data_IF_013642284042
#
_entry.id   IF_013642284042
#
_cell.length_a   1.000
_cell.length_b   1.000
_cell.length_c   1.000
_cell.angle_alpha   90.00
_cell.angle_beta   90.00
_cell.angle_gamma   90.00
#
_symmetry.space_group_name_H-M   'P 1'
#
loop_
_entity.id
_entity.type
_entity.pdbx_description
1 polymer ?
#
# COMPACT_ATOMS: atom_id res chain seq x y z
N UNK A 1 -23.21 70.65 29.71
CA UNK A 1 -22.87 69.69 28.84
C UNK A 1 -22.22 70.77 27.44
N UNK A 2 -20.73 70.31 27.73
CA UNK A 2 -19.64 70.24 26.18
C UNK A 2 -18.52 69.42 26.64
N UNK A 3 -18.14 68.42 26.01
CA UNK A 3 -16.65 67.82 25.88
C UNK A 3 -16.78 68.20 24.17
N UNK A 4 -15.33 68.47 23.66
CA UNK A 4 -14.84 68.22 22.80
C UNK A 4 -13.19 68.99 22.70
N UNK A 5 -12.31 68.88 22.24
CA UNK A 5 -11.85 67.25 21.56
C UNK A 5 -10.25 67.93 21.46
N UNK A 6 -9.29 67.12 21.81
CA UNK A 6 -8.15 67.78 21.94
C UNK A 6 -7.33 66.57 21.06
N UNK A 7 -7.20 66.81 19.83
CA UNK A 7 -6.73 66.36 18.75
C UNK A 7 -5.15 66.22 18.79
N UNK A 8 -4.39 65.07 19.51
CA UNK A 8 -3.62 64.94 19.29
C UNK A 8 -2.80 64.43 17.90
N UNK A 9 -1.42 65.55 17.45
CA UNK A 9 -1.08 65.20 16.17
C UNK A 9 -0.04 64.11 16.68
N UNK A 10 -0.08 63.01 16.15
CA UNK A 10 1.36 62.39 15.93
C UNK A 10 2.39 62.47 14.66
N UNK A 11 3.69 62.29 14.85
CA UNK A 11 4.59 63.35 14.22
C UNK A 11 4.79 62.13 12.92
N UNK A 12 4.73 62.97 11.81
CA UNK A 12 5.23 62.11 10.47
C UNK A 12 6.47 61.39 10.11
N UNK A 13 7.62 61.53 11.10
CA UNK A 13 8.73 60.67 11.55
C UNK A 13 8.34 59.18 11.20
N UNK A 14 7.78 59.06 12.05
CA UNK A 14 7.19 57.11 12.33
C UNK A 14 6.80 56.48 11.31
N UNK A 15 6.43 57.47 10.56
CA UNK A 15 5.69 56.56 9.33
C UNK A 15 6.69 56.37 7.85
N UNK A 16 7.66 57.14 7.78
CA UNK A 16 9.18 56.76 7.03
C UNK A 16 9.67 55.51 7.41
N UNK A 17 9.86 55.78 8.72
CA UNK A 17 10.90 54.24 9.16
C UNK A 17 9.97 53.34 8.86
N UNK A 18 8.58 53.20 9.56
CA UNK A 18 8.16 51.99 9.23
C UNK A 18 8.04 51.57 7.69
N UNK A 19 7.74 52.72 6.63
CA UNK A 19 7.58 52.30 5.32
C UNK A 19 9.18 51.30 5.00
N UNK A 20 10.30 51.90 5.31
CA UNK A 20 11.39 51.86 5.25
C UNK A 20 11.99 49.87 5.56
N UNK A 21 11.41 49.96 6.57
CA UNK A 21 11.63 48.71 7.67
C UNK A 21 10.64 47.62 6.52
N UNK A 22 9.67 48.50 6.16
CA UNK A 22 8.64 47.29 5.19
C UNK A 22 9.20 46.80 3.91
N UNK A 23 9.84 47.83 3.23
CA UNK A 23 10.36 47.38 1.79
C UNK A 23 11.59 46.50 1.92
N UNK A 24 12.10 46.71 3.47
CA UNK A 24 13.65 45.90 3.68
C UNK A 24 13.06 44.62 4.24
N UNK A 25 11.75 44.44 4.54
CA UNK A 25 11.25 42.84 5.22
C UNK A 25 11.05 42.61 3.63
N UNK A 26 10.08 43.15 2.41
CA UNK A 26 10.03 42.71 1.19
C UNK A 26 11.00 42.36 0.16
N UNK A 27 12.79 42.91 0.29
CA UNK A 27 13.18 43.21 0.17
C UNK A 27 13.93 41.23 0.59
N UNK A 28 13.78 41.14 1.80
CA UNK A 28 14.44 40.09 1.84
C UNK A 28 14.02 38.93 2.10
N UNK A 29 12.39 39.03 1.74
CA UNK A 29 11.34 37.95 1.70
C UNK A 29 11.99 37.71 -0.20
N UNK A 30 11.72 38.35 -0.88
CA UNK A 30 11.55 38.53 -2.36
C UNK A 30 13.13 37.84 -2.58
N UNK A 31 13.86 37.98 -1.93
CA UNK A 31 15.86 37.39 -2.53
C UNK A 31 15.76 36.07 -1.33
N UNK A 32 15.04 35.66 -0.74
CA UNK A 32 14.86 34.23 -0.11
C UNK A 32 13.87 33.31 -1.01
N UNK A 33 13.18 34.16 -1.62
CA UNK A 33 12.32 32.98 -2.76
C UNK A 33 13.02 32.91 -3.93
N UNK A 34 13.86 33.75 -4.14
CA UNK A 34 14.94 33.80 -5.43
C UNK A 34 15.94 32.72 -5.43
N UNK A 35 16.20 32.96 -4.09
CA UNK A 35 17.15 32.33 -3.70
C UNK A 35 16.94 30.59 -3.54
N UNK A 36 15.68 29.63 -3.07
CA UNK A 36 15.09 28.75 -3.08
C UNK A 36 14.66 28.25 -4.35
N UNK A 37 14.27 29.17 -5.18
CA UNK A 37 13.72 29.37 -6.81
C UNK A 37 15.14 28.56 -7.36
N UNK A 38 16.25 29.23 -7.48
CA UNK A 38 17.68 29.06 -8.12
C UNK A 38 17.97 27.35 -7.03
N UNK A 39 17.81 27.29 -6.00
CA UNK A 39 18.25 26.39 -5.27
C UNK A 39 17.87 24.95 -5.97
N UNK A 40 15.84 25.04 -6.19
CA UNK A 40 15.35 23.95 -6.85
C UNK A 40 15.41 23.58 -7.81
N UNK A 41 15.44 25.37 -8.86
CA UNK A 41 16.76 24.72 -10.31
C UNK A 41 17.40 23.85 -10.22
N UNK A 42 18.66 23.74 -9.45
CA UNK A 42 19.81 23.71 -9.55
C UNK A 42 19.16 21.79 -9.41
N UNK A 43 18.91 21.62 -7.89
CA UNK A 43 18.32 20.57 -7.64
C UNK A 43 17.57 19.16 -8.87
N UNK A 44 16.66 20.44 -9.57
CA UNK A 44 15.82 19.65 -10.49
C UNK A 44 16.55 19.34 -11.75
N UNK A 45 17.52 20.42 -11.78
CA UNK A 45 17.84 19.93 -13.45
C UNK A 45 19.44 18.73 -12.78
N UNK A 46 19.55 18.55 -11.58
CA UNK A 46 20.80 17.49 -11.06
C UNK A 46 20.13 15.83 -11.02
N UNK A 47 18.74 16.25 -10.83
CA UNK A 47 17.56 14.87 -10.59
C UNK A 47 17.53 14.48 -12.04
N UNK A 48 17.45 15.44 -13.44
CA UNK A 48 17.32 15.55 -14.83
C UNK A 48 18.66 14.88 -15.13
N UNK A 49 20.02 15.01 -15.01
CA UNK A 49 21.11 14.91 -15.31
C UNK A 49 21.68 13.82 -15.21
N UNK A 50 21.09 13.01 -14.46
CA UNK A 50 21.39 11.50 -14.13
C UNK A 50 20.18 10.61 -14.90
N UNK A 51 21.29 9.87 -15.68
CA UNK A 51 21.09 8.86 -16.51
C UNK A 51 19.57 8.40 -16.00
N UNK A 52 17.90 7.82 -16.60
CA UNK A 52 17.36 7.51 -15.73
C UNK A 52 17.40 5.89 -15.55
N UNK A 53 17.90 5.76 -14.21
CA UNK A 53 18.13 4.15 -13.86
C UNK A 53 16.46 3.78 -14.21
N UNK A 54 17.22 2.53 -15.42
CA UNK A 54 15.46 2.34 -15.98
C UNK A 54 15.48 0.84 -15.04
N UNK A 55 14.77 1.29 -13.73
CA UNK A 55 14.28 0.70 -12.65
C UNK A 55 13.50 -1.02 -13.41
N UNK A 56 13.57 -1.94 -13.26
CA UNK A 56 13.14 -2.86 -13.97
C UNK A 56 11.73 -3.36 -13.09
N UNK A 57 10.53 -3.65 -13.14
CA UNK A 57 9.44 -3.72 -12.78
C UNK A 57 9.72 -4.95 -11.63
N UNK A 58 9.06 -4.59 -10.54
CA UNK A 58 8.99 -5.30 -9.23
C UNK A 58 7.63 -6.09 -8.82
N UNK A 59 8.61 -7.11 -7.99
CA UNK A 59 7.15 -8.10 -7.52
C UNK A 59 6.91 -8.07 -6.52
N UNK A 60 5.92 -7.11 -5.72
CA UNK A 60 6.34 -7.20 -4.23
C UNK A 60 5.30 -8.46 -3.61
N UNK A 61 6.12 -9.04 -2.85
CA UNK A 61 5.72 -10.44 -1.92
C UNK A 61 5.22 -10.01 -0.69
N UNK A 62 3.95 -10.08 -0.61
CA UNK A 62 3.19 -9.44 0.40
C UNK A 62 2.88 -10.63 1.77
N UNK A 63 3.53 -10.70 2.57
CA UNK A 63 3.31 -12.05 3.70
C UNK A 63 2.25 -11.48 4.67
N UNK A 64 1.44 -12.35 5.21
CA UNK A 64 0.74 -12.49 6.07
C UNK A 64 1.38 -13.52 7.06
N UNK A 65 1.71 -12.76 8.75
CA UNK A 65 2.54 -13.86 9.66
C UNK A 65 1.27 -13.37 10.92
N UNK A 66 1.58 -14.60 11.72
CA UNK A 66 1.47 -14.09 13.08
C UNK A 66 1.91 -13.30 13.78
N UNK A 67 3.52 -13.87 13.55
CA UNK A 67 4.74 -13.77 14.57
C UNK A 67 5.70 -13.71 13.04
N UNK A 68 6.93 -14.41 13.65
CA UNK A 68 7.87 -14.72 12.82
C UNK A 68 7.54 -15.21 11.74
N UNK A 69 8.88 -15.56 11.03
CA UNK A 69 8.34 -16.30 9.75
C UNK A 69 9.45 -17.39 9.67
N UNK A 70 8.95 -18.49 10.08
CA UNK A 70 9.79 -19.64 10.41
C UNK A 70 10.31 -20.09 9.11
N UNK A 71 10.37 -19.71 8.11
CA UNK A 71 10.83 -20.48 6.71
C UNK A 71 11.58 -19.02 5.73
N UNK A 72 11.79 -18.37 7.01
CA UNK A 72 12.68 -16.95 6.13
C UNK A 72 14.18 -17.68 5.52
N UNK A 73 14.70 -18.69 6.34
CA UNK A 73 15.85 -18.93 5.56
C UNK A 73 15.47 -19.54 4.11
N UNK A 74 14.57 -20.25 3.83
CA UNK A 74 14.30 -20.47 2.40
C UNK A 74 13.55 -19.32 1.59
N UNK A 75 13.18 -18.43 2.04
CA UNK A 75 12.71 -16.86 1.52
C UNK A 75 14.46 -16.36 1.30
N UNK A 76 15.29 -16.22 2.28
CA UNK A 76 16.41 -16.30 1.94
C UNK A 76 17.21 -16.26 0.99
N UNK A 77 17.28 -18.26 0.88
CA UNK A 77 17.84 -18.14 -0.62
C UNK A 77 17.47 -17.79 -1.93
N UNK A 78 15.67 -17.87 -2.04
CA UNK A 78 15.35 -17.31 -2.72
C UNK A 78 15.54 -15.97 -3.70
N UNK A 79 15.57 -15.21 -2.68
CA UNK A 79 16.03 -13.82 -2.85
C UNK A 79 17.24 -13.56 -3.02
N UNK A 80 18.30 -14.14 -3.05
CA UNK A 80 19.50 -13.99 -2.99
C UNK A 80 19.76 -14.37 -4.77
N UNK A 81 18.13 -15.29 -5.17
CA UNK A 81 18.82 -15.02 -7.07
C UNK A 81 18.58 -13.59 -7.40
N UNK A 82 18.32 -12.91 -6.79
CA UNK A 82 17.92 -11.64 -7.61
C UNK A 82 19.26 -10.66 -7.96
N UNK A 83 19.41 -10.46 -9.15
CA UNK A 83 20.83 -9.19 -9.34
C UNK A 83 20.24 -8.17 -9.28
N UNK A 84 19.17 -7.57 -9.59
CA UNK A 84 18.73 -6.32 -10.41
C UNK A 84 17.56 -5.42 -9.82
N UNK A 85 17.47 -5.98 -8.33
CA UNK A 85 16.40 -5.11 -7.64
C UNK A 85 14.92 -5.31 -7.74
N UNK A 86 14.59 -6.88 -8.37
CA UNK A 86 13.27 -7.09 -9.13
C UNK A 86 12.09 -7.24 -8.43
N UNK A 87 12.26 -6.81 -6.98
CA UNK A 87 10.98 -7.47 -5.71
C UNK A 87 11.46 -6.15 -4.91
N UNK A 88 9.79 -6.48 -4.12
CA UNK A 88 10.06 -5.59 -2.41
C UNK A 88 9.54 -6.66 -1.98
N UNK A 89 9.33 -6.47 -0.23
CA UNK A 89 8.46 -7.10 0.60
C UNK A 89 8.19 -6.98 1.35
N UNK A 90 6.90 -6.81 1.95
CA UNK A 90 6.22 -5.96 3.15
C UNK A 90 5.55 -7.32 3.72
N UNK A 91 5.46 -7.12 5.29
CA UNK A 91 5.05 -8.33 6.25
C UNK A 91 4.22 -7.46 6.91
N UNK A 92 2.86 -7.89 7.19
CA UNK A 92 2.22 -7.51 8.01
C UNK A 92 1.97 -8.54 9.49
N UNK A 93 2.36 -8.57 10.57
CA UNK A 93 2.04 -9.21 11.75
C UNK A 93 1.08 -8.73 12.72
N UNK A 94 1.02 -9.47 13.70
CA UNK A 94 0.35 -8.72 14.60
C UNK A 94 0.55 -7.55 15.58
N UNK A 95 0.04 -6.65 15.67
CA UNK A 95 0.27 -5.60 16.67
C UNK A 95 1.32 -5.92 17.66
N UNK A 96 1.85 -5.23 17.73
CA UNK A 96 3.32 -5.03 18.77
C UNK A 96 4.32 -6.43 18.95
N UNK A 97 4.19 -7.01 17.93
CA UNK A 97 5.06 -7.87 16.96
C UNK A 97 6.20 -6.80 16.23
N UNK A 98 7.38 -7.33 16.67
CA UNK A 98 8.37 -6.15 15.69
C UNK A 98 9.40 -7.28 15.01
N UNK A 99 9.43 -7.19 13.64
CA UNK A 99 10.47 -8.23 13.09
C UNK A 99 11.71 -7.53 12.76
N UNK A 100 11.91 -7.39 13.80
CA UNK A 100 13.88 -7.33 13.47
C UNK A 100 15.08 -8.35 14.40
N UNK A 101 16.70 -7.97 14.16
CA UNK A 101 17.17 -9.30 14.15
C UNK A 101 17.47 -9.86 15.34
N UNK A 102 16.55 -9.94 16.41
CA UNK A 102 16.08 -10.97 17.37
C UNK A 102 14.89 -11.78 17.09
N UNK A 103 14.30 -11.39 16.07
CA UNK A 103 12.90 -12.37 15.74
C UNK A 103 13.21 -12.99 14.22
N UNK A 104 13.93 -12.34 13.79
CA UNK A 104 14.21 -12.79 11.99
C UNK A 104 16.19 -13.32 11.66
N UNK A 105 16.74 -13.73 10.62
CA UNK A 105 17.87 -14.55 10.63
C UNK A 105 18.14 -13.97 9.13
N UNK A 106 17.30 -13.28 8.72
CA UNK A 106 17.51 -13.14 6.93
C UNK A 106 17.12 -11.62 6.90
N UNK A 107 18.41 -11.09 6.11
CA UNK A 107 18.32 -9.68 6.26
C UNK A 107 17.32 -9.29 5.50
N UNK A 108 16.76 -9.78 4.50
CA UNK A 108 15.90 -9.59 3.19
C UNK A 108 14.58 -8.81 4.19
N UNK A 109 13.99 -9.35 5.07
CA UNK A 109 13.42 -8.77 6.13
C UNK A 109 12.86 -8.35 7.27
N UNK A 110 14.23 -7.54 7.59
CA UNK A 110 14.42 -6.30 8.54
C UNK A 110 14.06 -5.06 8.06
N UNK A 111 13.53 -4.53 8.68
CA UNK A 111 12.41 -3.52 8.39
C UNK A 111 11.13 -3.73 7.02
N UNK A 112 11.07 -4.56 6.84
CA UNK A 112 9.89 -4.91 5.47
C UNK A 112 8.48 -4.91 6.54
N UNK A 113 8.26 -4.79 7.84
CA UNK A 113 6.79 -5.08 8.48
C UNK A 113 6.24 -3.27 8.74
N UNK A 114 5.04 -4.01 7.79
CA UNK A 114 4.13 -2.43 7.66
C UNK A 114 3.59 -1.43 8.94
N UNK A 115 3.57 -0.39 9.34
CA UNK A 115 3.44 0.54 10.45
C UNK A 115 2.16 0.51 11.08
N UNK A 116 0.94 0.13 9.92
CA UNK A 116 -0.57 0.20 10.48
C UNK A 116 -1.03 -1.36 10.12
N UNK A 117 -0.05 -2.43 11.15
CA UNK A 117 -0.90 -3.65 11.25
C UNK A 117 -1.64 -3.64 12.16
N UNK A 118 -2.68 -4.65 12.14
CA UNK A 118 -4.39 -5.18 12.50
C UNK A 118 -3.90 -6.36 13.63
N UNK A 119 -5.28 -6.49 14.39
CA UNK A 119 -4.82 -7.80 14.71
C UNK A 119 -6.09 -8.63 14.21
N UNK A 120 -5.48 -9.91 13.31
CA UNK A 120 -6.50 -10.87 12.29
C UNK A 120 -6.77 -12.20 12.74
N UNK A 121 -8.06 -12.00 12.91
CA UNK A 121 -8.58 -13.50 13.54
C UNK A 121 -9.08 -14.24 11.90
N UNK A 122 -8.81 -15.52 12.11
CA UNK A 122 -8.92 -16.38 10.83
C UNK A 122 -10.14 -16.78 10.55
N UNK A 123 -10.43 -16.81 8.99
CA UNK A 123 -11.81 -16.94 8.65
C UNK A 123 -12.58 -14.99 8.73
N UNK A 124 -11.88 -14.46 9.50
CA UNK A 124 -13.25 -13.15 9.68
C UNK A 124 -12.70 -11.64 8.63
N UNK A 125 -13.22 -10.65 8.59
CA UNK A 125 -12.87 -10.23 7.39
C UNK A 125 -11.69 -8.76 7.71
N UNK A 126 -11.19 -9.39 8.90
CA UNK A 126 -9.85 -9.20 9.85
C UNK A 126 -8.36 -9.00 8.07
N UNK A 127 -8.80 -10.13 7.89
CA UNK A 127 -7.97 -11.01 7.22
C UNK A 127 -7.87 -9.92 5.74
N UNK A 128 -9.10 -9.64 5.09
CA UNK A 128 -8.66 -8.90 3.82
C UNK A 128 -8.64 -7.71 4.45
N UNK A 129 -8.93 -7.39 5.30
CA UNK A 129 -8.36 -5.97 6.19
C UNK A 129 -6.92 -5.58 6.15
N UNK A 130 -6.11 -6.80 6.33
CA UNK A 130 -4.17 -7.36 6.40
C UNK A 130 -4.16 -6.93 5.02
N UNK A 131 -4.79 -7.79 4.13
CA UNK A 131 -4.47 -7.64 2.73
C UNK A 131 -4.45 -6.48 2.22
N UNK A 132 -5.52 -5.46 2.52
CA UNK A 132 -5.61 -4.26 1.99
C UNK A 132 -4.08 -3.38 2.26
N UNK A 133 -4.23 -3.47 3.31
CA UNK A 133 -3.46 -3.09 4.17
C UNK A 133 -1.52 -3.21 3.59
N UNK A 134 -1.63 -4.40 3.25
CA UNK A 134 -0.19 -4.54 2.55
C UNK A 134 -0.26 -3.91 1.13
N UNK A 135 -1.34 -4.19 0.60
CA UNK A 135 -1.30 -3.85 -1.04
C UNK A 135 -1.28 -2.10 -1.07
N UNK A 136 -1.45 -1.58 -0.34
CA UNK A 136 -1.79 0.10 0.24
C UNK A 136 -0.30 0.58 0.37
N UNK A 137 0.40 0.18 1.34
CA UNK A 137 1.67 0.32 1.42
C UNK A 137 3.02 -0.31 0.26
N UNK A 138 2.03 -1.46 -0.51
CA UNK A 138 3.36 -2.04 -1.74
C UNK A 138 2.70 -0.77 -2.85
N UNK A 139 1.81 -0.27 -2.91
CA UNK A 139 1.57 0.71 -4.04
C UNK A 139 2.21 1.70 -3.93
N UNK A 140 2.78 2.42 -2.71
CA UNK A 140 3.71 3.50 -2.99
C UNK A 140 5.12 2.92 -3.64
N UNK A 141 5.34 2.39 -4.10
CA UNK A 141 6.50 1.78 -4.83
C UNK A 141 5.98 2.40 -5.83
N UNK A 142 6.12 2.92 -7.53
CA UNK A 142 5.62 3.02 -8.31
C UNK A 142 6.12 1.57 -9.19
N UNK A 143 7.20 0.98 -8.99
CA UNK A 143 7.95 -0.14 -9.71
C UNK A 143 7.05 -1.19 -9.47
N UNK A 144 6.33 -1.30 -8.31
CA UNK A 144 5.80 -3.02 -8.47
C UNK A 144 4.51 -2.74 -9.23
N UNK A 145 4.81 -4.09 -9.76
CA UNK A 145 3.46 -4.43 -11.56
C UNK A 145 3.13 -5.49 -10.45
N UNK A 146 3.13 -6.65 -9.75
CA UNK A 146 3.20 -7.98 -9.61
C UNK A 146 2.61 -7.77 -8.47
N UNK A 147 1.63 -8.29 -7.68
CA UNK A 147 1.46 -8.59 -6.24
C UNK A 147 0.95 -10.18 -5.55
N UNK A 148 1.96 -10.34 -4.60
CA UNK A 148 1.98 -12.05 -4.75
C UNK A 148 1.23 -12.19 -3.61
N UNK A 149 0.67 -12.85 -2.94
CA UNK A 149 0.44 -12.96 -1.27
C UNK A 149 0.89 -14.00 -0.88
N UNK A 150 0.82 -14.11 0.28
CA UNK A 150 1.43 -14.94 1.22
C UNK A 150 1.76 -15.57 2.58
N UNK A 151 1.64 -16.72 3.06
CA UNK A 151 1.38 -16.79 4.59
C UNK A 151 2.63 -17.40 5.11
N UNK A 152 2.78 -17.25 6.50
CA UNK A 152 4.16 -17.70 7.28
C UNK A 152 4.80 -19.00 6.72
N UNK A 153 3.49 -19.80 6.26
CA UNK A 153 3.97 -21.14 5.89
C UNK A 153 3.92 -21.61 4.20
N UNK A 154 3.88 -20.63 3.52
CA UNK A 154 4.22 -20.90 2.17
C UNK A 154 6.09 -20.81 1.61
N UNK A 155 6.23 -21.59 0.96
CA UNK A 155 7.86 -21.82 0.35
C UNK A 155 7.65 -21.33 -1.56
N UNK A 156 8.91 -20.78 -1.71
CA UNK A 156 8.72 -20.89 -3.61
C UNK A 156 9.34 -22.38 -4.13
N UNK A 157 8.79 -22.80 -5.03
CA UNK A 157 8.87 -24.25 -5.43
C UNK A 157 10.07 -24.18 -6.40
N UNK A 158 10.47 -22.68 -7.41
CA UNK A 158 11.16 -22.62 -8.50
C UNK A 158 11.77 -21.63 -7.71
N UNK A 159 12.64 -20.93 -8.59
CA UNK A 159 13.99 -19.85 -8.12
C UNK A 159 13.82 -18.74 -8.75
N UNK A 160 14.33 -17.51 -8.43
CA UNK A 160 13.52 -16.26 -8.20
C UNK A 160 13.66 -16.03 -9.65
N UNK A 161 14.73 -16.44 -10.58
CA UNK A 161 14.53 -16.13 -12.08
C UNK A 161 13.53 -16.52 -12.56
N UNK A 162 13.04 -18.00 -12.17
CA UNK A 162 12.04 -18.42 -13.38
C UNK A 162 10.32 -17.96 -12.84
N UNK A 163 10.18 -17.90 -11.39
CA UNK A 163 9.48 -16.99 -10.73
C UNK A 163 8.76 -15.64 -11.15
N UNK A 164 10.13 -14.66 -11.28
CA UNK A 164 10.00 -13.54 -12.13
C UNK A 164 9.46 -13.46 -13.22
N UNK A 165 10.03 -14.20 -14.69
CA UNK A 165 9.96 -14.21 -15.92
C UNK A 165 8.68 -15.03 -16.00
N UNK A 166 7.77 -15.68 -15.48
CA UNK A 166 6.93 -16.58 -15.21
C UNK A 166 5.61 -15.41 -15.11
N UNK A 167 5.99 -15.13 -13.69
CA UNK A 167 4.31 -14.13 -13.21
C UNK A 167 4.70 -12.83 -13.87
N UNK A 168 5.36 -12.34 -14.38
CA UNK A 168 5.84 -11.35 -15.26
C UNK A 168 5.02 -11.06 -16.74
N UNK A 169 5.44 -12.44 -17.41
CA UNK A 169 5.04 -12.90 -18.46
C UNK A 169 3.81 -12.86 -19.33
N UNK A 170 2.83 -12.66 -18.81
CA UNK A 170 0.98 -12.24 -18.78
C UNK A 170 0.85 -10.95 -18.11
N UNK A 171 0.07 -10.31 -19.04
CA UNK A 171 -0.83 -9.02 -18.00
C UNK A 171 -2.04 -9.13 -17.80
N UNK A 172 -2.44 -10.65 -17.50
CA UNK A 172 -3.25 -11.09 -15.93
C UNK A 172 -3.18 -11.36 -15.10
N UNK A 173 -4.10 -11.10 -14.07
CA UNK A 173 -3.82 -11.67 -12.64
C UNK A 173 -3.97 -13.46 -12.26
N UNK A 174 -3.32 -13.68 -11.83
CA UNK A 174 -3.42 -15.15 -10.72
C UNK A 174 -4.69 -15.27 -9.75
N UNK A 175 -6.11 -15.38 -10.13
CA UNK A 175 -7.08 -15.61 -9.43
C UNK A 175 -7.60 -17.19 -9.50
N UNK A 176 -8.35 -18.00 -8.71
CA UNK A 176 -8.86 -19.27 -8.26
C UNK A 176 -10.48 -18.60 -8.59
N UNK A 177 -11.07 -18.95 -9.52
CA UNK A 177 -12.55 -18.72 -9.27
C UNK A 177 -13.22 -19.71 -9.67
N UNK A 178 -14.25 -20.20 -8.97
CA UNK A 178 -15.24 -21.28 -9.11
C UNK A 178 -16.51 -21.16 -8.62
N UNK A 179 -17.14 -21.94 -9.20
CA UNK A 179 -18.64 -21.66 -8.98
C UNK A 179 -19.11 -22.16 -7.66
N UNK A 180 -20.05 -21.43 -6.82
CA UNK A 180 -20.39 -22.15 -5.60
C UNK A 180 -21.77 -22.92 -5.93
N UNK A 181 -21.26 -24.45 -6.46
CA UNK A 181 -22.47 -25.36 -6.58
C UNK A 181 -22.70 -26.42 -5.64
N UNK A 182 -21.61 -26.65 -4.07
CA UNK A 182 -22.13 -27.54 -3.47
C UNK A 182 -22.24 -27.06 -1.87
N UNK A 183 -21.68 -25.87 -1.28
CA UNK A 183 -21.74 -25.68 -0.27
C UNK A 183 -22.39 -24.28 0.47
N UNK A 184 -23.09 -23.62 -0.70
CA UNK A 184 -23.57 -22.56 -0.13
C UNK A 184 -23.10 -21.77 0.72
N UNK A 185 -22.20 -21.19 0.61
CA UNK A 185 -21.10 -20.38 1.35
C UNK A 185 -21.88 -18.45 1.14
N UNK A 186 -22.62 -18.19 0.01
CA UNK A 186 -22.97 -17.68 -0.70
C UNK A 186 -24.27 -16.75 0.66
N UNK A 187 -24.40 -15.60 1.73
CA UNK A 187 -25.10 -15.16 2.48
C UNK A 187 -25.99 -14.29 1.91
N UNK A 188 -27.35 -15.07 1.89
CA UNK A 188 -28.49 -14.24 1.02
C UNK A 188 -28.48 -12.28 1.05
N UNK A 189 -27.67 -12.14 2.32
CA UNK A 189 -28.01 -10.48 2.67
C UNK A 189 -26.79 -10.05 1.96
N UNK A 190 -26.01 -10.58 0.95
CA UNK A 190 -24.92 -9.85 0.40
C UNK A 190 -25.93 -9.06 -0.68
N UNK A 191 -26.89 -9.72 -0.96
CA UNK A 191 -28.04 -9.22 -2.19
C UNK A 191 -28.21 -7.93 -1.94
N UNK A 192 -28.18 -6.68 -2.68
CA UNK A 192 -28.04 -6.44 -3.90
C UNK A 192 -26.41 -6.04 -4.57
N UNK A 193 -25.88 -5.92 -3.27
CA UNK A 193 -24.75 -5.12 -3.35
C UNK A 193 -23.61 -6.33 -4.16
N UNK A 194 -23.46 -7.36 -3.97
CA UNK A 194 -22.91 -8.55 -4.33
C UNK A 194 -24.03 -9.83 -4.61
N UNK A 195 -24.61 -9.85 -5.84
CA UNK A 195 -25.64 -10.50 -6.50
C UNK A 195 -24.85 -12.01 -6.64
N UNK A 196 -25.41 -13.31 -6.36
CA UNK A 196 -25.30 -14.65 -6.17
C UNK A 196 -24.77 -14.89 -7.48
N UNK A 197 -25.42 -14.72 -8.24
CA UNK A 197 -24.92 -14.88 -9.81
C UNK A 197 -23.08 -14.30 -9.76
N UNK A 198 -23.05 -13.55 -9.15
CA UNK A 198 -21.12 -12.83 -9.25
C UNK A 198 -20.77 -13.42 -7.86
N UNK A 199 -21.27 -14.19 -7.45
CA UNK A 199 -20.63 -14.80 -6.01
C UNK A 199 -20.03 -15.96 -6.76
N UNK A 200 -18.62 -15.93 -5.81
CA UNK A 200 -17.33 -17.17 -6.54
C UNK A 200 -16.64 -16.98 -5.62
N UNK A 201 -16.07 -18.43 -5.32
CA UNK A 201 -15.48 -19.12 -4.21
C UNK A 201 -13.87 -19.17 -5.31
N UNK A 202 -12.63 -19.00 -4.45
CA UNK A 202 -11.30 -18.97 -4.37
C UNK A 202 -10.46 -19.46 -3.62
N UNK A 203 -9.22 -19.22 -3.83
CA UNK A 203 -8.08 -18.97 -2.70
C UNK A 203 -7.69 -17.90 -2.42
N UNK A 204 -7.37 -17.78 -0.88
CA UNK A 204 -6.99 -16.52 -0.42
C UNK A 204 -5.27 -15.99 -1.01
N UNK A 205 -4.77 -16.91 -2.20
CA UNK A 205 -3.22 -16.85 -2.37
C UNK A 205 -3.47 -16.55 -4.29
N UNK A 206 -3.51 -15.16 -3.99
CA UNK A 206 -3.64 -14.78 -5.90
C UNK A 206 -2.03 -13.75 -6.16
N UNK A 207 -2.11 -13.61 -7.56
CA UNK A 207 -0.80 -12.76 -7.58
C UNK A 207 -1.89 -11.83 -8.49
N UNK A 208 -1.97 -10.41 -8.01
CA UNK A 208 -2.88 -9.09 -8.88
C UNK A 208 -1.63 -8.47 -9.50
N UNK A 209 -2.10 -7.79 -10.66
CA UNK A 209 -1.65 -7.00 -11.15
C UNK A 209 -2.06 -5.24 -10.74
N UNK A 210 -1.39 -4.50 -10.72
CA UNK A 210 -1.44 -3.14 -10.05
C UNK A 210 -2.46 -2.68 -10.35
N UNK A 211 -3.42 -3.19 -11.50
CA UNK A 211 -4.71 -2.19 -12.18
C UNK A 211 -5.77 -2.87 -11.22
N UNK A 212 -5.08 -4.23 -10.76
CA UNK A 212 -6.45 -4.65 -9.93
C UNK A 212 -6.08 -4.71 -8.19
N UNK A 213 -4.59 -4.78 -7.91
CA UNK A 213 -4.11 -4.21 -6.57
C UNK A 213 -5.00 -3.28 -6.37
N UNK A 214 -5.10 -1.85 -7.62
CA UNK A 214 -5.52 -0.68 -7.15
C UNK A 214 -7.49 -0.39 -6.36
N UNK A 215 -7.70 -1.43 -7.70
CA UNK A 215 -9.56 -1.78 -7.39
C UNK A 215 -9.57 -2.02 -6.17
N UNK A 216 -8.95 -3.01 -5.33
CA UNK A 216 -8.62 -3.84 -4.17
C UNK A 216 -9.20 -2.92 -3.02
N UNK A 217 -7.87 -2.13 -2.77
CA UNK A 217 -7.87 -0.92 -2.09
C UNK A 217 -8.59 0.21 -2.40
N UNK A 218 -9.39 0.98 -2.85
CA UNK A 218 -10.18 1.17 -3.41
C UNK A 218 -11.91 1.23 -2.86
N UNK A 219 -11.35 -0.28 -2.81
CA UNK A 219 -13.47 -0.69 -2.62
C UNK A 219 -13.79 -0.32 -0.91
N UNK A 220 -15.19 0.81 -1.51
CA UNK A 220 -15.71 1.40 -0.43
C UNK A 220 -17.32 0.66 -0.63
N UNK A 221 -17.22 -0.44 -1.44
CA UNK A 221 -18.44 -1.19 -1.55
C UNK A 221 -18.47 -2.62 -1.14
N UNK A 222 -17.82 -3.81 -1.79
CA UNK A 222 -18.08 -5.04 -1.83
C UNK A 222 -17.00 -5.46 0.48
N UNK A 223 -16.26 -4.83 0.30
CA UNK A 223 -15.34 -5.38 1.36
C UNK A 223 -16.32 -4.95 2.62
N UNK A 224 -17.15 -3.58 2.53
CA UNK A 224 -18.05 -3.25 3.69
C UNK A 224 -18.69 -4.91 4.27
N UNK A 225 -19.65 -5.04 2.65
CA UNK A 225 -20.72 -6.28 2.75
C UNK A 225 -20.01 -7.57 3.34
N UNK A 226 -18.84 -7.75 2.67
CA UNK A 226 -17.94 -9.06 3.28
C UNK A 226 -17.75 -8.29 5.21
N UNK A 227 -17.79 -7.80 5.59
CA UNK A 227 -17.44 -6.94 7.52
C UNK A 227 -18.50 -7.30 7.66
N UNK A 228 -19.77 -7.31 7.12
CA UNK A 228 -21.23 -7.28 8.65
C UNK A 228 -21.45 -8.61 7.81
N UNK A 229 -21.29 -9.36 7.02
CA UNK A 229 -22.03 -10.65 6.15
C UNK A 229 -21.35 -11.87 6.65
N UNK A 230 -19.84 -11.59 6.29
CA UNK A 230 -18.71 -12.99 6.61
C UNK A 230 -18.32 -12.96 8.15
N UNK A 231 -18.51 -14.25 8.51
CA UNK A 231 -18.09 -14.19 10.05
C UNK A 231 -17.77 -15.60 10.11
N UNK A 232 -16.84 -15.85 10.85
CA UNK A 232 -16.52 -17.08 11.27
C UNK A 232 -17.57 -18.09 11.59
N UNK A 233 -18.15 -17.73 12.47
CA UNK A 233 -19.57 -17.88 13.40
C UNK A 233 -20.35 -18.43 12.27
N UNK A 234 -20.87 -18.05 11.40
CA UNK A 234 -21.90 -18.31 10.76
C UNK A 234 -21.82 -19.21 9.53
N UNK A 235 -20.52 -20.31 9.57
CA UNK A 235 -20.30 -20.28 8.11
C UNK A 235 -20.50 -20.51 6.53
N UNK A 236 -21.03 -19.16 6.41
CA UNK A 236 -21.19 -18.27 5.35
C UNK A 236 -20.00 -17.31 4.80
N UNK A 237 -19.76 -17.53 3.75
CA UNK A 237 -18.75 -16.59 3.28
C UNK A 237 -16.94 -16.63 3.60
N UNK A 238 -16.31 -17.43 3.31
CA UNK A 238 -14.91 -17.32 3.42
C UNK A 238 -14.09 -16.50 2.78
N UNK A 239 -12.92 -16.13 3.39
CA UNK A 239 -11.90 -15.11 2.77
C UNK A 239 -11.74 -15.29 1.91
N UNK A 240 -11.57 -16.64 1.48
CA UNK A 240 -10.95 -17.04 -0.01
C UNK A 240 -11.61 -16.91 -1.64
N UNK A 241 -12.73 -16.37 -0.77
CA UNK A 241 -13.90 -15.97 -1.91
C UNK A 241 -14.45 -14.43 -2.50
N UNK A 242 -13.22 -13.33 -1.63
CA UNK A 242 -13.32 -12.32 -1.69
C UNK A 242 -12.53 -11.49 -3.21
N UNK A 243 -11.38 -12.40 -3.34
CA UNK A 243 -10.86 -11.73 -4.78
C UNK A 243 -11.43 -12.40 -5.90
N UNK A 244 -12.34 -13.84 -5.87
CA UNK A 244 -12.48 -14.15 -6.75
C UNK A 244 -14.52 -14.04 -7.47
N UNK A 245 -14.43 -12.80 -6.83
CA UNK A 245 -16.09 -12.40 -6.72
C UNK A 245 -15.76 -10.91 -7.49
N UNK A 246 -14.27 -10.96 -7.86
CA UNK A 246 -13.62 -9.46 -8.86
C UNK A 246 -13.34 -9.91 -9.89
N UNK A 247 -14.00 -10.62 -10.55
CA UNK A 247 -13.74 -11.73 -12.69
C UNK A 247 -13.88 -10.97 -12.90
N UNK A 248 -15.22 -9.91 -12.68
CA UNK A 248 -15.46 -8.95 -14.25
C UNK A 248 -14.77 -7.92 -14.22
N UNK A 249 -13.51 -7.67 -12.92
CA UNK A 249 -12.59 -6.31 -12.78
C UNK A 249 -11.04 -7.21 -13.29
N UNK A 250 -11.34 -8.34 -12.92
CA UNK A 250 -9.69 -9.24 -12.98
C UNK A 250 -10.17 -10.39 -14.08
N UNK A 251 -9.49 -9.71 -15.10
CA UNK A 251 -9.68 -11.43 -16.36
C UNK A 251 -8.92 -12.13 -15.92
N UNK A 252 -8.84 -13.46 -15.69
CA UNK A 252 -8.27 -14.81 -15.89
C UNK A 252 -7.45 -14.35 -17.25
#
# INVERSE_FOLDING_TARGET
>A
MKRRSNSQKFPLHHRWKRKLIILLLVGLCLGTVALMETQYSRIKKLAISSPPFVQKPKIAFLFIARNRLPLDIVWDAFFQGDKENKFSIYVHSRPGFLLNKATTRSAYFLGRQVNNSIQVEWGEASMIQAERVLLQNALEDLHNERFVFLSDSCIPLYNFSYTYDYIMSTSTSFVDSFADTKEGRYNPKMHPVIPVENWRKGSQWVVLTRKHAEVVVKDDVVFPVFQWHCKASLSTCLLCDYFAIWKEYIPC
#
